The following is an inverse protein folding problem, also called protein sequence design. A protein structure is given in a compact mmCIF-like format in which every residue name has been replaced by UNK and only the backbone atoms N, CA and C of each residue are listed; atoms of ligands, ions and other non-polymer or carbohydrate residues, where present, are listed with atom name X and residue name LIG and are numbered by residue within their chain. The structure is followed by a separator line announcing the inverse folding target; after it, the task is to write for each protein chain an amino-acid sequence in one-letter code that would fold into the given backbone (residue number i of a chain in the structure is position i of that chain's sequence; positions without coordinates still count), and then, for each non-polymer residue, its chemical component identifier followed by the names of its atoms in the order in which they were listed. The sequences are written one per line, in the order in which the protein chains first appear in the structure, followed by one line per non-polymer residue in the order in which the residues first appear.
data_IF_573632320392
#
_entry.id   IF_573632320392
#
_cell.length_a   1.000
_cell.length_b   1.000
_cell.length_c   1.000
_cell.angle_alpha   90.00
_cell.angle_beta   90.00
_cell.angle_gamma   90.00
#
_symmetry.space_group_name_H-M   'P 1'
#
loop_
_entity.id
_entity.type
_entity.pdbx_description
1 polymer ?
#
# COMPACT_ATOMS: atom_id res chain seq x y z
N UNK A 1 19.79 49.19 2.36
CA UNK A 1 20.29 47.86 1.67
C UNK A 1 20.08 46.38 2.56
N UNK A 2 19.04 46.28 2.95
CA UNK A 2 18.59 45.19 3.66
C UNK A 2 17.35 44.15 3.18
N UNK A 3 16.88 44.79 1.47
CA UNK A 3 15.94 43.86 0.98
C UNK A 3 16.62 43.02 0.24
N UNK A 4 18.14 42.65 -0.01
CA UNK A 4 18.50 41.08 -0.67
C UNK A 4 18.59 39.79 -0.53
N UNK A 5 18.18 39.90 0.38
CA UNK A 5 17.69 38.00 1.55
C UNK A 5 16.57 37.33 1.66
N UNK A 6 15.19 38.02 0.98
CA UNK A 6 14.44 36.92 1.02
C UNK A 6 14.89 36.30 0.14
N UNK A 7 15.68 35.26 0.30
CA UNK A 7 15.28 33.91 0.20
C UNK A 7 14.01 33.11 -0.64
N UNK A 8 13.67 33.18 -1.96
CA UNK A 8 12.61 32.70 -2.28
C UNK A 8 12.78 31.04 -1.36
N UNK A 9 11.76 30.99 -0.74
CA UNK A 9 11.53 29.21 0.31
C UNK A 9 11.59 28.59 -1.10
N UNK A 10 11.80 28.04 -1.38
CA UNK A 10 11.85 26.96 -2.53
C UNK A 10 10.62 26.32 -2.20
N UNK A 11 9.23 26.58 -3.34
CA UNK A 11 8.11 25.65 -2.87
C UNK A 11 8.10 24.02 -2.52
N UNK A 12 7.75 23.39 -1.73
CA UNK A 12 8.04 22.12 -1.41
C UNK A 12 7.22 21.66 -2.23
N UNK A 13 7.92 20.62 -3.08
CA UNK A 13 7.45 20.15 -4.15
C UNK A 13 7.15 18.42 -3.65
N UNK A 14 5.93 17.64 -3.94
CA UNK A 14 5.37 16.36 -3.73
C UNK A 14 6.50 15.48 -5.13
N UNK A 15 6.89 14.70 -4.50
CA UNK A 15 7.35 13.65 -5.21
C UNK A 15 6.50 12.42 -6.02
N UNK A 16 6.11 12.47 -6.80
CA UNK A 16 5.47 11.83 -8.01
C UNK A 16 6.35 10.63 -8.27
N UNK A 17 5.54 9.38 -8.21
CA UNK A 17 6.44 8.39 -9.60
C UNK A 17 6.14 9.04 -10.98
N UNK A 18 7.09 7.70 -11.29
CA UNK A 18 6.95 8.05 -13.35
C UNK A 18 5.46 7.79 -13.71
N UNK A 19 4.42 7.35 -13.15
CA UNK A 19 3.29 6.78 -13.04
C UNK A 19 2.18 7.14 -12.33
N UNK A 20 2.55 9.00 -11.67
CA UNK A 20 1.72 9.33 -10.98
C UNK A 20 1.05 9.44 -10.00
N UNK A 21 1.73 8.10 -9.71
CA UNK A 21 1.58 7.84 -7.83
C UNK A 21 2.00 8.69 -7.29
N UNK A 22 1.38 8.72 -5.92
CA UNK A 22 2.27 9.68 -4.45
C UNK A 22 3.53 8.68 -4.16
N UNK A 23 4.26 9.63 -4.11
CA UNK A 23 5.65 8.67 -3.51
C UNK A 23 5.57 8.26 -2.03
N UNK A 24 5.35 6.83 -1.93
CA UNK A 24 5.26 6.27 -0.90
C UNK A 24 6.08 4.58 -0.49
N UNK A 25 7.01 4.71 -0.13
CA UNK A 25 8.04 3.44 -0.15
C UNK A 25 6.95 2.50 0.65
N UNK A 26 7.03 1.27 0.16
CA UNK A 26 6.63 -0.11 0.38
C UNK A 26 7.24 -0.83 0.39
N UNK A 27 7.30 -1.97 1.47
CA UNK A 27 8.15 -3.15 1.06
C UNK A 27 7.69 -4.59 1.32
N UNK A 28 6.87 -5.55 0.36
CA UNK A 28 6.34 -6.85 0.82
C UNK A 28 7.46 -7.79 1.17
N UNK A 29 7.09 -8.55 2.17
CA UNK A 29 7.37 -9.71 2.60
C UNK A 29 6.91 -10.96 1.96
N UNK A 30 7.53 -11.63 1.50
CA UNK A 30 7.10 -12.81 1.09
C UNK A 30 8.50 -14.14 1.86
N UNK A 31 7.71 -15.36 2.12
CA UNK A 31 8.05 -16.71 2.66
C UNK A 31 8.29 -17.11 1.02
N UNK A 32 9.81 -17.27 0.89
CA UNK A 32 10.00 -18.43 -0.32
C UNK A 32 9.97 -20.16 -0.11
N UNK A 33 9.54 -20.68 -0.64
CA UNK A 33 9.44 -22.36 -0.07
C UNK A 33 10.10 -22.88 -1.13
N UNK A 34 10.60 -22.75 -2.35
CA UNK A 34 11.17 -22.67 -3.38
C UNK A 34 12.31 -21.53 -3.97
N UNK A 35 13.25 -21.39 -3.81
CA UNK A 35 14.31 -20.42 -4.64
C UNK A 35 14.19 -20.73 -5.68
N UNK A 36 15.21 -22.03 -6.49
CA UNK A 36 14.85 -21.97 -7.63
C UNK A 36 13.93 -22.79 -8.62
N UNK A 37 12.76 -22.60 -8.04
CA UNK A 37 11.19 -23.04 -8.74
C UNK A 37 11.21 -21.68 -8.96
N UNK A 38 11.28 -20.71 -8.12
CA UNK A 38 10.70 -19.13 -7.87
C UNK A 38 12.00 -18.10 -9.36
N UNK A 39 12.95 -18.47 -9.48
CA UNK A 39 13.85 -17.44 -10.06
C UNK A 39 13.52 -18.45 -11.33
N UNK A 40 13.11 -20.01 -11.75
CA UNK A 40 13.25 -20.36 -12.30
C UNK A 40 11.50 -19.60 -13.07
N UNK A 41 10.69 -19.58 -12.42
CA UNK A 41 9.68 -18.88 -12.85
C UNK A 41 9.35 -17.17 -13.25
N UNK A 42 10.48 -16.69 -12.28
CA UNK A 42 10.48 -15.42 -12.42
C UNK A 42 11.17 -14.89 -14.59
N UNK A 43 12.75 -16.13 -14.41
CA UNK A 43 12.84 -15.73 -15.63
C UNK A 43 11.82 -16.23 -16.96
N UNK A 44 10.98 -16.75 -16.94
CA UNK A 44 10.19 -16.81 -18.02
C UNK A 44 9.01 -15.18 -18.26
N UNK A 45 9.07 -14.54 -17.00
CA UNK A 45 8.44 -13.10 -17.64
C UNK A 45 9.21 -12.18 -18.11
N UNK A 46 8.67 -11.67 -18.95
CA UNK A 46 9.90 -10.56 -20.36
C UNK A 46 9.33 -9.12 -19.48
N UNK A 47 8.81 -8.86 -18.19
CA UNK A 47 9.28 -8.02 -17.53
C UNK A 47 9.68 -7.76 -15.92
N UNK A 48 10.47 -8.76 -15.91
CA UNK A 48 12.02 -9.48 -15.53
C UNK A 48 13.03 -9.55 -15.90
N UNK A 49 13.74 -8.27 -14.76
CA UNK A 49 15.46 -8.28 -15.41
C UNK A 49 15.78 -8.64 -14.11
N UNK A 50 16.91 -9.26 -14.14
CA UNK A 50 18.14 -9.97 -13.10
C UNK A 50 19.21 -9.18 -13.63
N UNK A 51 19.61 -8.80 -12.22
CA UNK A 51 21.02 -8.14 -11.55
C UNK A 51 21.82 -9.45 -12.88
N UNK A 52 23.03 -8.78 -13.92
CA UNK A 52 24.20 -9.81 -14.39
C UNK A 52 24.90 -10.10 -12.66
N UNK A 53 24.85 -9.31 -12.08
CA UNK A 53 26.51 -9.78 -10.60
C UNK A 53 25.80 -10.39 -9.66
N UNK A 54 24.27 -10.56 -9.33
CA UNK A 54 23.70 -11.01 -8.61
C UNK A 54 22.56 -11.85 -8.74
N UNK A 55 22.23 -13.01 -9.09
CA UNK A 55 21.13 -13.61 -9.06
C UNK A 55 19.58 -13.80 -7.73
N UNK A 56 20.15 -13.15 -6.86
CA UNK A 56 19.22 -12.74 -5.81
C UNK A 56 18.67 -11.44 -6.14
N UNK A 57 19.12 -10.22 -7.05
CA UNK A 57 18.75 -8.80 -7.25
C UNK A 57 17.52 -9.02 -8.54
N UNK A 58 16.46 -8.96 -8.54
CA UNK A 58 15.79 -8.78 -9.92
C UNK A 58 14.62 -7.06 -10.06
N UNK A 59 14.57 -7.04 -11.13
CA UNK A 59 13.57 -5.77 -11.34
C UNK A 59 12.59 -5.64 -12.12
N UNK A 60 11.39 -5.43 -11.52
CA UNK A 60 10.00 -5.37 -12.67
C UNK A 60 9.98 -4.52 -13.05
N UNK A 61 9.39 -4.01 -14.29
CA UNK A 61 9.76 -3.34 -15.23
C UNK A 61 8.06 -3.45 -15.64
N UNK A 62 8.01 -2.02 -16.23
CA UNK A 62 6.12 -1.79 -16.46
C UNK A 62 6.18 -1.79 -17.79
N UNK A 63 6.30 -2.83 -18.40
CA UNK A 63 6.28 -3.47 -19.93
C UNK A 63 5.55 -4.80 -19.62
N UNK A 64 5.54 -5.54 -20.88
CA UNK A 64 4.72 -6.51 -21.56
C UNK A 64 3.13 -7.20 -20.62
N UNK A 65 3.59 -8.14 -19.87
CA UNK A 65 2.66 -8.60 -18.50
C UNK A 65 2.09 -8.07 -17.22
N UNK A 66 3.33 -7.07 -17.24
CA UNK A 66 2.52 -5.67 -16.08
C UNK A 66 2.22 -4.65 -16.58
N UNK A 67 1.45 -5.05 -17.70
CA UNK A 67 0.59 -3.49 -18.84
C UNK A 67 -0.57 -3.92 -17.83
N UNK A 68 -0.65 -4.99 -17.21
CA UNK A 68 -2.22 -5.10 -16.29
C UNK A 68 -2.12 -4.66 -15.16
N UNK A 69 -1.34 -3.96 -14.29
CA UNK A 69 -0.96 -3.15 -13.59
C UNK A 69 -1.99 -1.82 -13.62
N UNK A 70 -3.03 -1.67 -12.60
CA UNK A 70 -3.89 -0.58 -12.58
C UNK A 70 -2.96 0.74 -11.67
N UNK A 71 -2.02 1.46 -12.39
CA UNK A 71 -1.53 2.56 -12.36
C UNK A 71 -1.86 3.98 -12.77
N UNK A 72 -2.23 5.04 -11.72
CA UNK A 72 -2.90 6.20 -11.88
C UNK A 72 -2.33 6.74 -13.59
N UNK A 73 -0.81 6.39 -13.95
CA UNK A 73 -1.04 6.45 -15.88
C UNK A 73 -1.04 5.31 -16.24
N UNK A 74 -1.95 4.69 -16.94
CA UNK A 74 -1.82 3.72 -18.34
C UNK A 74 -0.52 3.41 -19.23
N UNK A 75 -0.34 2.36 -19.54
CA UNK A 75 1.38 1.80 -19.97
C UNK A 75 1.80 2.52 -21.18
N UNK A 76 0.69 2.78 -21.86
CA UNK A 76 0.60 3.64 -23.20
C UNK A 76 0.26 5.02 -23.55
N UNK A 77 -0.23 5.75 -22.32
CA UNK A 77 0.44 7.28 -21.77
C UNK A 77 1.67 7.36 -21.10
N UNK A 78 2.52 6.83 -20.78
CA UNK A 78 3.76 6.82 -20.10
C UNK A 78 4.40 7.88 -21.17
N UNK A 79 5.33 8.32 -21.03
CA UNK A 79 6.06 9.18 -22.01
C UNK A 79 7.48 8.01 -21.98
N UNK A 80 7.75 8.00 -23.34
CA UNK A 80 8.64 7.23 -24.23
C UNK A 80 10.57 7.40 -22.95
N UNK A 81 10.75 8.69 -23.00
CA UNK A 81 11.92 9.28 -22.02
C UNK A 81 12.10 8.56 -21.35
N UNK A 82 10.73 8.09 -20.17
CA UNK A 82 11.12 7.45 -18.99
C UNK A 82 11.11 6.52 -18.75
N UNK A 83 11.10 5.48 -20.26
CA UNK A 83 11.47 4.41 -19.92
C UNK A 83 12.97 3.80 -20.08
N UNK A 84 12.97 2.44 -19.06
CA UNK A 84 12.35 1.23 -18.94
C UNK A 84 11.71 2.22 -17.49
N UNK A 85 10.46 1.67 -16.99
CA UNK A 85 9.64 2.35 -15.76
C UNK A 85 10.01 1.13 -14.96
N UNK A 86 10.85 1.14 -13.59
CA UNK A 86 10.86 0.46 -12.80
C UNK A 86 9.77 0.31 -11.81
N UNK A 87 9.22 -0.63 -11.72
CA UNK A 87 8.01 -0.66 -10.99
C UNK A 87 8.44 -1.26 -9.74
N UNK A 88 9.66 -2.41 -9.31
CA UNK A 88 9.85 -2.66 -7.90
C UNK A 88 10.94 -3.37 -7.92
N UNK A 89 12.09 -3.32 -7.04
CA UNK A 89 12.84 -3.95 -7.01
C UNK A 89 12.85 -5.23 -6.05
N UNK A 90 13.29 -6.55 -6.31
CA UNK A 90 13.12 -7.56 -5.42
C UNK A 90 14.33 -8.38 -4.94
N UNK A 91 14.25 -8.74 -3.88
CA UNK A 91 15.78 -9.17 -3.12
C UNK A 91 15.61 -10.50 -2.71
N UNK A 92 16.27 -11.61 -2.85
CA UNK A 92 16.19 -13.01 -2.32
C UNK A 92 17.00 -12.97 -1.38
N UNK A 93 16.99 -13.26 -0.21
CA UNK A 93 17.40 -13.23 0.95
C UNK A 93 17.54 -14.70 1.74
N UNK A 94 18.62 -14.89 1.50
CA UNK A 94 19.15 -16.64 1.92
C UNK A 94 18.05 -17.16 0.78
N UNK A 95 17.59 -18.81 1.33
CA UNK A 95 16.72 -19.72 0.74
C UNK A 95 15.29 -19.36 0.57
N UNK A 96 14.96 -18.34 1.82
CA UNK A 96 13.55 -18.84 2.52
C UNK A 96 12.85 -16.98 2.53
N UNK A 97 13.20 -16.21 2.11
CA UNK A 97 12.64 -14.71 1.99
C UNK A 97 12.83 -13.97 1.00
N UNK A 98 11.82 -13.43 0.71
CA UNK A 98 11.63 -12.38 -0.46
C UNK A 98 11.15 -10.55 -0.11
N UNK A 99 12.18 -10.09 0.08
CA UNK A 99 11.72 -8.54 -0.31
C UNK A 99 11.82 -7.91 -1.70
N UNK A 100 10.57 -6.88 -1.65
CA UNK A 100 9.97 -6.62 -2.69
C UNK A 100 9.68 -5.07 -2.21
N UNK A 101 10.59 -3.89 -3.24
CA UNK A 101 10.65 -2.64 -2.39
C UNK A 101 9.80 -1.77 -3.91
N UNK A 102 8.43 -1.16 -3.66
CA UNK A 102 8.57 -0.28 -3.99
C UNK A 102 7.90 1.11 -3.87
N UNK A 103 7.62 1.86 -4.70
CA UNK A 103 7.62 3.51 -4.33
C UNK A 103 6.26 4.10 -4.06
N UNK A 104 5.11 3.13 -4.38
CA UNK A 104 3.68 3.19 -4.18
C UNK A 104 2.85 2.48 -3.42
N UNK A 105 1.97 2.65 -2.57
CA UNK A 105 0.72 1.97 -2.41
C UNK A 105 0.18 0.95 -3.65
N UNK A 106 0.04 1.64 -4.52
CA UNK A 106 -0.51 1.16 -5.70
C UNK A 106 0.09 0.45 -6.46
N UNK A 107 1.13 0.05 -6.67
CA UNK A 107 2.22 -0.26 -7.65
C UNK A 107 2.49 -1.79 -6.20
N UNK A 108 2.29 -1.88 -5.25
CA UNK A 108 2.76 -2.77 -4.35
C UNK A 108 1.53 -3.49 -4.37
N UNK A 109 0.01 -3.26 -4.36
CA UNK A 109 -1.29 -3.79 -4.13
C UNK A 109 -1.14 -4.19 -5.95
N UNK A 110 -0.52 -4.13 -6.83
CA UNK A 110 -0.64 -4.07 -8.34
C UNK A 110 0.32 -5.90 -8.60
N UNK A 111 1.43 -5.50 -7.84
CA UNK A 111 2.52 -6.79 -7.34
C UNK A 111 2.07 -8.08 -6.78
N UNK A 112 1.22 -7.64 -5.56
CA UNK A 112 0.67 -7.93 -5.02
C UNK A 112 -0.51 -9.25 -6.26
N UNK A 113 -1.34 -8.89 -6.58
CA UNK A 113 -1.94 -9.37 -7.33
C UNK A 113 -1.42 -9.59 -8.65
N UNK A 114 -0.41 -9.57 -8.73
CA UNK A 114 0.63 -10.00 -10.19
C UNK A 114 1.23 -11.10 -10.14
N UNK A 115 2.10 -11.25 -8.92
CA UNK A 115 2.46 -12.34 -8.53
C UNK A 115 1.73 -13.63 -8.09
N UNK A 116 0.47 -13.17 -7.26
CA UNK A 116 -0.73 -13.94 -6.97
C UNK A 116 -1.06 -14.63 -8.16
N UNK A 117 -1.25 -13.92 -9.49
CA UNK A 117 -1.50 -14.65 -10.16
C UNK A 117 -0.64 -15.67 -11.81
N UNK A 118 0.60 -15.16 -11.31
CA UNK A 118 1.92 -15.74 -11.71
C UNK A 118 2.73 -16.64 -11.34
N UNK A 119 2.96 -16.30 -10.01
CA UNK A 119 3.72 -17.48 -9.44
C UNK A 119 3.17 -18.39 -8.18
N UNK A 120 2.28 -17.69 -7.29
CA UNK A 120 1.16 -18.16 -6.17
C UNK A 120 0.42 -19.61 -6.62
N UNK A 121 0.34 -19.49 -7.40
CA UNK A 121 -0.32 -21.24 -8.08
C UNK A 121 0.13 -22.26 -7.70
N UNK A 122 1.47 -22.06 -7.86
CA UNK A 122 2.81 -23.12 -8.01
C UNK A 122 3.38 -23.62 -6.52
N UNK A 123 2.73 -22.94 -5.29
CA UNK A 123 3.24 -22.77 -4.50
C UNK A 123 4.62 -22.55 -3.83
N UNK A 124 5.08 -21.47 -4.63
CA UNK A 124 6.87 -21.17 -4.66
C UNK A 124 6.95 -20.53 -3.56
N UNK A 125 5.68 -19.35 -3.48
CA UNK A 125 6.38 -18.19 -2.32
C UNK A 125 4.39 -17.79 -2.20
N UNK A 126 4.82 -17.43 -0.71
CA UNK A 126 3.66 -16.70 0.23
C UNK A 126 3.81 -15.35 0.50
N UNK A 127 3.19 -14.22 0.48
CA UNK A 127 2.79 -12.90 1.02
C UNK A 127 2.90 -13.17 2.73
N UNK A 128 3.41 -12.45 3.36
CA UNK A 128 3.33 -12.81 4.65
C UNK A 128 3.08 -11.23 5.25
N UNK A 129 3.71 -10.19 4.75
CA UNK A 129 3.40 -9.02 5.49
C UNK A 129 3.83 -7.79 4.43
N UNK A 130 3.10 -6.34 5.03
CA UNK A 130 3.39 -5.26 4.35
C UNK A 130 4.18 -4.07 5.12
N UNK A 131 4.75 -3.56 4.99
CA UNK A 131 5.07 -2.32 5.28
C UNK A 131 5.00 -1.54 4.20
N UNK A 132 4.98 -0.23 5.55
CA UNK A 132 4.73 1.18 4.32
C UNK A 132 4.94 2.77 4.69
N UNK A 133 5.35 3.40 4.29
CA UNK A 133 5.62 4.92 5.14
C UNK A 133 4.38 5.38 4.71
N UNK A 134 3.80 6.16 5.79
CA UNK A 134 2.26 6.88 6.06
C UNK A 134 2.26 8.11 5.32
N UNK A 135 3.64 8.85 5.42
CA UNK A 135 3.68 10.18 4.86
C UNK A 135 3.99 10.16 2.92
N UNK A 136 3.05 11.37 2.65
CA UNK A 136 3.75 11.29 1.35
C UNK A 136 4.97 12.32 1.47
N UNK A 137 6.10 12.18 -0.01
CA UNK A 137 7.36 12.54 0.28
C UNK A 137 7.50 14.41 -0.47
N UNK A 138 7.69 15.08 0.29
CA UNK A 138 8.16 16.68 -0.43
C UNK A 138 9.32 16.85 -0.39
N UNK A 139 9.83 17.61 -1.46
CA UNK A 139 11.17 17.72 -0.95
C UNK A 139 11.59 19.59 -1.89
N UNK A 140 12.24 19.95 -1.56
CA UNK A 140 12.89 21.35 -1.58
C UNK A 140 14.14 21.86 -2.57
N UNK A 141 14.43 20.63 -3.09
CA UNK A 141 15.89 20.39 -3.42
C UNK A 141 16.02 18.71 -4.43
N UNK A 142 16.76 19.04 -5.47
CA UNK A 142 17.31 18.02 -6.28
C UNK A 142 18.32 16.54 -5.02
N UNK A 143 18.98 17.20 -4.48
CA UNK A 143 19.47 16.54 -3.49
C UNK A 143 18.68 15.45 -2.46
N UNK A 144 17.60 16.12 -2.19
CA UNK A 144 16.52 15.51 -1.06
C UNK A 144 16.06 14.85 -2.33
N UNK A 145 15.66 14.61 -3.35
CA UNK A 145 14.94 13.92 -4.44
C UNK A 145 15.62 12.36 -4.84
N UNK A 146 17.29 13.09 -4.83
CA UNK A 146 17.82 11.62 -5.13
C UNK A 146 18.07 11.32 -3.50
N UNK A 147 18.12 11.29 -2.26
CA UNK A 147 18.29 10.79 -1.28
C UNK A 147 17.24 9.97 -1.12
N UNK A 148 15.39 10.25 -1.30
CA UNK A 148 14.25 9.56 -1.49
C UNK A 148 14.65 8.99 -2.47
N UNK A 149 14.62 8.96 -3.19
CA UNK A 149 15.14 7.94 -4.92
C UNK A 149 15.52 6.66 -4.39
N UNK A 150 16.82 6.66 -3.54
CA UNK A 150 17.39 5.77 -2.85
C UNK A 150 17.82 5.61 -1.69
N UNK A 151 16.17 5.82 -1.24
CA UNK A 151 16.22 5.67 0.08
C UNK A 151 16.37 4.05 0.45
N UNK A 152 16.93 3.74 1.65
CA UNK A 152 17.26 2.45 2.55
C UNK A 152 16.15 1.88 3.24
N UNK A 153 15.50 0.69 2.59
CA UNK A 153 13.68 0.06 2.53
C UNK A 153 14.25 -0.49 4.13
N UNK A 154 15.47 -1.36 4.68
CA UNK A 154 15.67 -1.88 5.63
C UNK A 154 16.16 -0.87 6.72
N UNK A 155 16.66 0.36 6.86
CA UNK A 155 16.53 1.56 7.68
C UNK A 155 14.92 2.01 7.96
N UNK A 156 13.99 2.01 6.81
CA UNK A 156 12.82 2.25 7.14
C UNK A 156 11.70 1.26 7.94
N UNK A 157 12.44 0.12 7.40
CA UNK A 157 11.33 -0.63 7.97
C UNK A 157 11.80 -2.21 8.97
N UNK A 158 12.84 -2.15 8.93
CA UNK A 158 13.42 -3.36 10.03
C UNK A 158 12.66 -3.39 11.22
N UNK A 159 13.44 -2.50 11.72
CA UNK A 159 12.86 -2.28 13.07
C UNK A 159 11.07 -1.84 13.55
N UNK A 160 10.54 -2.14 12.24
CA UNK A 160 9.02 -2.26 12.10
C UNK A 160 7.71 -3.26 12.88
N UNK A 161 7.38 -3.86 13.93
CA UNK A 161 7.01 -4.69 14.15
C UNK A 161 5.68 -5.08 13.10
N UNK A 162 5.14 -6.08 13.41
CA UNK A 162 4.10 -6.50 12.64
C UNK A 162 2.51 -6.45 13.47
N UNK A 163 2.19 -5.87 13.20
CA UNK A 163 0.48 -5.36 13.59
C UNK A 163 -0.53 -6.16 13.15
N UNK A 164 -1.31 -6.77 13.79
CA UNK A 164 -2.18 -7.58 13.88
C UNK A 164 -3.67 -6.74 13.56
N UNK A 165 -3.27 -5.30 13.18
CA UNK A 165 -4.15 -4.25 13.13
C UNK A 165 -6.15 -4.19 13.10
N UNK A 166 -6.10 -5.48 12.39
CA UNK A 166 -7.72 -5.76 12.03
C UNK A 166 -8.25 -6.80 12.57
N UNK A 167 -7.26 -7.35 13.03
CA UNK A 167 -7.87 -9.04 13.91
C UNK A 167 -9.25 -9.00 14.59
N UNK A 168 -9.24 -7.76 15.17
CA UNK A 168 -10.34 -6.92 16.62
C UNK A 168 -11.44 -6.85 15.65
N UNK A 169 -11.12 -6.05 15.19
CA UNK A 169 -12.36 -5.37 14.58
C UNK A 169 -13.24 -6.33 13.37
N UNK A 170 -12.47 -7.42 12.96
CA UNK A 170 -12.98 -8.22 12.01
C UNK A 170 -13.65 -9.28 12.90
N UNK A 171 -12.81 -9.57 13.89
CA UNK A 171 -13.93 -10.38 15.09
C UNK A 171 -14.96 -10.17 15.67
N UNK A 172 -15.01 -8.57 15.56
CA UNK A 172 -16.09 -7.86 16.17
C UNK A 172 -16.80 -7.65 15.33
N UNK A 173 -16.54 -7.27 14.13
CA UNK A 173 -17.76 -7.56 12.92
C UNK A 173 -18.60 -8.93 12.96
N UNK A 174 -17.51 -9.57 12.47
CA UNK A 174 -18.09 -11.31 12.56
C UNK A 174 -19.48 -11.17 13.74
N UNK A 175 -18.82 -10.80 15.20
CA UNK A 175 -19.58 -11.51 16.24
C UNK A 175 -21.20 -10.50 15.60
N UNK A 176 -20.94 -9.24 14.88
CA UNK A 176 -21.90 -8.85 14.98
C UNK A 176 -23.08 -9.09 14.08
N UNK A 177 -22.41 -10.05 12.88
CA UNK A 177 -22.72 -9.92 11.77
C UNK A 177 -23.38 -11.32 11.73
N UNK A 178 -22.95 -12.47 12.85
CA UNK A 178 -23.48 -13.72 13.20
C UNK A 178 -24.68 -13.33 13.91
N UNK A 179 -24.80 -12.25 15.00
CA UNK A 179 -25.93 -12.01 15.67
C UNK A 179 -26.95 -11.68 15.13
N UNK A 180 -27.46 -11.40 14.03
CA UNK A 180 -28.12 -10.65 12.92
C UNK A 180 -29.26 -12.04 12.43
N UNK A 181 -28.80 -13.30 12.71
CA UNK A 181 -30.11 -14.16 12.43
C UNK A 181 -29.98 -15.06 13.85
N UNK A 182 -31.50 -14.11 14.54
CA UNK A 182 -31.38 -15.08 15.44
C UNK A 182 -31.25 -14.83 17.11
N UNK A 183 -30.54 -13.41 17.07
CA UNK A 183 -30.14 -12.90 18.58
C UNK A 183 -31.45 -11.81 18.75
N UNK A 184 -31.56 -11.77 20.55
CA UNK A 184 -32.49 -10.65 20.71
C UNK A 184 -32.26 -9.17 20.55
N UNK A 185 -33.06 -8.26 20.21
CA UNK A 185 -32.73 -7.20 19.97
C UNK A 185 -31.31 -6.28 21.08
N UNK A 186 -31.58 -6.44 21.83
CA UNK A 186 -30.96 -5.98 23.32
C UNK A 186 -29.29 -6.32 23.22
N UNK A 187 -28.96 -7.58 22.92
CA UNK A 187 -27.58 -8.13 22.41
C UNK A 187 -27.20 -7.79 21.46
N UNK A 188 -27.88 -7.02 20.37
CA UNK A 188 -27.57 -6.66 19.54
C UNK A 188 -27.42 -5.49 19.27
N UNK A 189 -27.91 -4.34 19.90
CA UNK A 189 -27.49 -3.00 20.40
C UNK A 189 -26.06 -2.82 21.46
N UNK A 190 -26.40 -4.06 22.56
CA UNK A 190 -24.57 -3.54 23.16
C UNK A 190 -23.75 -4.00 22.42
N UNK A 191 -23.56 -5.22 21.06
CA UNK A 191 -22.68 -5.32 20.67
C UNK A 191 -22.12 -4.19 19.45
N UNK A 192 -23.49 -3.43 19.18
CA UNK A 192 -23.13 -2.13 18.29
C UNK A 192 -22.44 -1.13 19.13
N UNK A 193 -22.79 -0.73 20.30
CA UNK A 193 -22.31 0.30 21.05
C UNK A 193 -21.03 -0.17 21.14
N UNK A 194 -20.68 -1.72 21.78
CA UNK A 194 -19.18 -1.70 21.87
C UNK A 194 -18.16 -1.58 20.73
N UNK A 195 -18.61 -1.91 19.86
CA UNK A 195 -18.24 -1.58 18.44
C UNK A 195 -17.69 -0.40 18.10
N UNK A 196 -19.11 0.39 18.20
CA UNK A 196 -19.03 1.75 18.23
C UNK A 196 -17.62 2.88 19.15
N UNK A 197 -18.02 2.57 20.68
CA UNK A 197 -17.00 2.81 21.39
C UNK A 197 -15.38 1.87 21.22
N UNK A 198 -15.38 0.69 20.39
CA UNK A 198 -14.11 0.68 20.23
C UNK A 198 -13.60 1.40 18.67
N UNK A 199 -14.44 1.55 17.75
CA UNK A 199 -14.27 2.48 16.73
C UNK A 199 -13.66 4.12 17.02
N UNK A 200 -13.97 4.63 18.03
CA UNK A 200 -13.91 5.99 18.36
C UNK A 200 -12.55 5.92 19.55
N UNK A 201 -12.32 4.65 20.18
CA UNK A 201 -11.24 4.57 20.54
C UNK A 201 -9.74 4.63 19.65
N UNK A 202 -9.88 3.87 18.85
CA UNK A 202 -8.65 3.63 17.44
C UNK A 202 -8.40 5.02 16.84
N UNK A 203 -9.62 5.65 16.53
CA UNK A 203 -10.18 6.91 16.03
C UNK A 203 -9.49 8.25 16.70
N UNK A 204 -9.48 8.18 17.95
CA UNK A 204 -8.23 8.98 18.95
C UNK A 204 -7.23 8.31 19.15
N UNK A 205 -6.87 7.50 19.31
CA UNK A 205 -5.38 6.63 19.20
C UNK A 205 -4.61 7.02 17.87
N UNK A 206 -5.12 7.01 16.68
CA UNK A 206 -4.39 7.61 15.30
C UNK A 206 -4.73 8.81 15.09
N UNK A 207 -5.61 9.64 15.59
CA UNK A 207 -5.36 11.35 16.38
C UNK A 207 -3.86 11.77 17.18
N UNK A 208 -4.12 10.63 18.01
CA UNK A 208 -2.90 11.59 18.99
C UNK A 208 -1.38 11.11 18.56
N UNK A 209 -1.35 9.62 17.76
CA UNK A 209 -0.43 9.06 17.18
C UNK A 209 -0.53 7.94 15.99
N UNK A 210 0.00 8.97 15.06
CA UNK A 210 0.27 8.55 13.32
C UNK A 210 1.77 8.27 13.03
N UNK A 211 2.28 6.90 13.28
CA UNK A 211 3.43 6.45 12.68
C UNK A 211 3.95 6.23 11.71
N UNK A 212 5.46 6.38 11.81
CA UNK A 212 5.61 7.23 10.04
C UNK A 212 5.61 5.90 9.31
N UNK A 213 6.01 4.90 9.72
CA UNK A 213 5.41 3.53 9.01
C UNK A 213 5.19 2.62 9.59
N UNK A 214 4.28 1.88 9.09
CA UNK A 214 3.76 0.60 9.53
C UNK A 214 4.15 -0.67 8.83
N UNK A 215 3.90 -1.93 9.58
CA UNK A 215 4.16 -3.26 8.65
C UNK A 215 2.78 -3.86 9.39
N UNK A 216 1.68 -4.79 8.55
CA UNK A 216 1.02 -5.10 8.27
C UNK A 216 0.80 -6.98 7.85
N UNK A 217 0.72 -7.74 8.68
CA UNK A 217 0.43 -8.90 8.81
C UNK A 217 -0.54 -9.37 7.40
N UNK A 218 0.11 -9.96 6.34
CA UNK A 218 -1.32 -10.40 5.53
C UNK A 218 -1.60 -11.99 5.22
N UNK A 219 -2.20 -12.41 5.51
CA UNK A 219 -2.72 -14.27 5.35
C UNK A 219 -3.40 -14.34 4.04
N UNK A 220 -2.85 -14.65 3.30
CA UNK A 220 -2.98 -14.65 1.87
C UNK A 220 -4.17 -16.05 1.69
N UNK A 221 -5.44 -16.28 1.10
CA UNK A 221 -6.03 -17.32 1.11
C UNK A 221 -6.76 -17.48 -0.51
N UNK A 222 -6.03 -18.13 -0.93
CA UNK A 222 -6.55 -18.32 -2.70
C UNK A 222 -8.01 -18.36 -3.07
N UNK A 223 -8.89 -19.00 -2.29
CA UNK A 223 -10.54 -18.76 -2.41
C UNK A 223 -10.82 -17.55 -1.95
N UNK A 224 -10.57 -16.85 -1.12
CA UNK A 224 -10.68 -15.27 -1.21
C UNK A 224 -9.68 -14.20 -1.54
N UNK A 225 -9.12 -14.46 -2.51
CA UNK A 225 -8.14 -13.85 -3.41
C UNK A 225 -8.68 -12.57 -3.64
N UNK A 226 -10.06 -12.47 -4.33
CA UNK A 226 -10.86 -10.99 -4.74
C UNK A 226 -10.82 -10.19 -3.32
N UNK A 227 -11.63 -10.41 -2.58
CA UNK A 227 -11.85 -10.07 -1.60
C UNK A 227 -10.99 -9.60 -0.70
N UNK A 228 -9.53 -9.83 -0.73
CA UNK A 228 -8.02 -9.65 -0.12
C UNK A 228 -7.85 -8.62 -1.08
N UNK A 229 -7.83 -8.56 -2.47
CA UNK A 229 -7.45 -7.88 -3.15
C UNK A 229 -7.94 -6.41 -3.15
N UNK A 230 -9.29 -6.62 -3.12
CA UNK A 230 -10.01 -5.25 -2.89
C UNK A 230 -9.95 -4.62 -1.28
N UNK A 231 -9.83 -5.38 -0.52
CA UNK A 231 -9.41 -4.83 0.90
C UNK A 231 -7.76 -3.82 0.88
N UNK A 232 -7.26 -4.79 0.17
CA UNK A 232 -5.48 -3.79 0.18
C UNK A 232 -5.72 -2.95 -0.88
N UNK A 233 -6.53 -2.59 -1.50
CA UNK A 233 -6.92 -1.46 -2.60
C UNK A 233 -7.43 -0.58 -1.73
N UNK A 234 -8.69 -0.73 -1.39
CA UNK A 234 -9.19 0.13 -0.41
C UNK A 234 -8.36 1.03 0.89
N UNK A 235 -7.31 -0.15 1.55
CA UNK A 235 -6.45 0.66 2.31
C UNK A 235 -5.46 1.43 1.39
N UNK A 236 -5.03 0.96 0.79
CA UNK A 236 -4.01 1.70 -0.09
C UNK A 236 -4.66 3.22 -0.49
N UNK A 237 -5.82 3.41 -0.90
CA UNK A 237 -6.63 4.70 -1.25
C UNK A 237 -6.24 5.67 -0.06
N UNK A 238 -7.38 4.99 1.04
CA UNK A 238 -7.26 5.37 2.28
C UNK A 238 -6.08 6.04 3.01
N UNK A 239 -4.70 4.99 3.14
CA UNK A 239 -2.95 5.65 3.25
C UNK A 239 -3.30 6.41 2.61
N UNK A 240 -3.30 6.68 1.08
CA UNK A 240 -2.71 7.51 0.71
C UNK A 240 -3.87 9.29 0.89
N UNK A 241 -4.76 8.74 1.10
CA UNK A 241 -5.94 10.15 1.56
C UNK A 241 -5.37 10.57 2.87
N UNK A 242 -5.32 9.78 4.28
CA UNK A 242 -5.11 10.27 4.78
C UNK A 242 -3.26 11.12 4.78
N UNK A 243 -2.39 10.95 4.18
CA UNK A 243 -1.12 10.93 4.39
C UNK A 243 -1.05 12.42 3.26
N UNK A 244 -2.02 12.69 2.49
CA UNK A 244 -2.13 13.83 1.48
C UNK A 244 -2.82 15.35 2.68
N UNK A 245 -3.53 14.73 3.38
CA UNK A 245 -4.67 15.18 4.20
C UNK A 245 -3.82 16.22 5.35
N UNK A 246 -3.12 14.93 5.90
CA UNK A 246 -2.25 15.61 7.00
C UNK A 246 -0.55 16.31 6.29
N UNK A 247 -0.36 16.13 5.16
CA UNK A 247 0.24 16.94 4.57
C UNK A 247 -0.28 18.56 4.30
N UNK A 248 -1.20 18.19 3.87
CA UNK A 248 -1.80 20.27 3.76
C UNK A 248 -2.36 20.21 4.70
N UNK A 249 -1.81 19.94 6.01
CA UNK A 249 -2.16 20.88 7.78
C UNK A 249 -2.93 20.07 8.52
N UNK A 250 -3.82 19.13 7.95
CA UNK A 250 -4.79 18.70 8.72
C UNK A 250 -3.93 17.12 9.38
N UNK A 251 -3.21 17.85 10.53
CA UNK A 251 -2.45 16.86 11.42
C UNK A 251 -3.53 15.58 12.14
N UNK A 252 -4.78 15.75 12.57
CA UNK A 252 -5.62 14.90 12.99
C UNK A 252 -6.31 14.01 12.47
N UNK A 253 -6.24 14.19 10.81
CA UNK A 253 -6.84 13.70 9.67
C UNK A 253 -6.68 11.90 9.88
N UNK A 254 -7.78 11.31 9.98
CA UNK A 254 -7.30 9.76 10.29
C UNK A 254 -8.23 8.64 9.00
N UNK A 255 -8.01 7.27 9.23
CA UNK A 255 -8.45 6.37 8.35
C UNK A 255 -10.05 6.17 8.14
N UNK A 256 -10.28 6.70 9.35
CA UNK A 256 -11.82 6.77 10.01
C UNK A 256 -12.74 7.82 9.14
N UNK A 257 -11.91 9.22 9.35
CA UNK A 257 -12.37 10.26 8.66
C UNK A 257 -11.94 10.17 6.90
N UNK A 258 -11.23 9.33 6.36
CA UNK A 258 -11.26 8.81 5.16
C UNK A 258 -12.38 8.31 4.25
N UNK A 259 -12.60 7.37 5.38
CA UNK A 259 -13.40 5.87 4.97
C UNK A 259 -15.22 6.69 4.81
N UNK A 260 -15.44 7.71 6.09
CA UNK A 260 -16.67 8.68 6.26
C UNK A 260 -16.80 9.57 5.17
N UNK A 261 -15.76 9.91 4.47
CA UNK A 261 -15.85 10.61 3.22
C UNK A 261 -16.28 9.91 1.96
N UNK A 262 -15.71 8.66 2.12
CA UNK A 262 -15.93 7.96 0.90
C UNK A 262 -17.53 7.53 1.05
N UNK A 263 -17.78 7.09 2.63
CA UNK A 263 -19.24 6.99 2.13
C UNK A 263 -20.13 7.90 1.51
N UNK A 264 -19.69 9.54 2.36
CA UNK A 264 -20.65 10.03 2.00
C UNK A 264 -20.83 10.60 0.64
N UNK A 265 -19.46 10.75 0.28
CA UNK A 265 -19.55 10.68 -1.53
C UNK A 265 -20.37 9.22 -2.76
N UNK A 266 -20.10 8.05 -1.92
CA UNK A 266 -20.84 7.03 -2.47
C UNK A 266 -22.19 7.31 -2.25
N UNK A 267 -22.69 7.91 -1.25
CA UNK A 267 -24.35 8.26 -0.91
C UNK A 267 -24.56 8.87 -1.91
N UNK A 268 -24.01 10.30 -2.41
CA UNK A 268 -24.03 11.23 -2.46
C UNK A 268 -24.18 11.21 -4.43
N UNK A 269 -23.55 9.92 -4.87
CA UNK A 269 -23.12 9.48 -6.48
C UNK A 269 -24.96 8.74 -6.62
N UNK A 270 -25.13 8.10 -5.53
CA UNK A 270 -26.37 6.99 -5.29
C UNK A 270 -27.40 7.74 -5.56
N UNK A 271 -27.96 8.99 -4.90
CA UNK A 271 -29.02 9.80 -4.75
C UNK A 271 -29.05 10.45 -6.46
N UNK A 272 -27.98 10.86 -6.80
CA UNK A 272 -27.73 11.20 -8.17
C UNK A 272 -28.23 10.07 -9.01
N UNK A 273 -28.04 9.21 -9.41
CA UNK A 273 -28.00 8.28 -10.26
C UNK A 273 -29.69 7.51 -9.87
N UNK A 274 -30.67 7.92 -9.35
CA UNK A 274 -31.71 7.12 -8.95
C UNK A 274 -32.56 8.50 -9.28
N UNK A 275 -32.01 9.85 -9.80
CA UNK A 275 -32.68 10.78 -10.18
C UNK A 275 -33.03 10.91 -11.71
N UNK A 276 -32.72 10.46 -12.18
CA UNK A 276 -32.27 10.34 -14.01
C UNK A 276 -33.10 8.83 -14.41
#
# INVERSE_FOLDING_TARGET
MFDFFKKKLQEQKLIMTSTEESFMPVRLYYKLHNKKSFIKALRKLKCVLFSEEDDNHFIISYHKEAKKFDLAVPYQEVPKELYPVTLADGYIIGNSELHIDTKSLRRAVGLVDFLAKSIIPFNIIEIIAMANYNKVIAVRSEAEYYQWFNVNYDELFDDISITNYNAELLNMGQKIQDSYEGTDEEIKEKQLEEFDKKILSLKQQEMDYYPDAEKIAIHYNRSAHVEMMNMLRFRAIIKEVVARKRYDGDQHFTSFDAIDDFRKFAEEKMLKSTLH
#
